data_IF_981290760283
#
_entry.id   IF_981290760283
#
_cell.length_a   1.000
_cell.length_b   1.000
_cell.length_c   1.000
_cell.angle_alpha   90.00
_cell.angle_beta   90.00
_cell.angle_gamma   90.00
#
_symmetry.space_group_name_H-M   'P 1'
#
loop_
_entity.id
_entity.type
_entity.pdbx_description
1 polymer ?
#
# COMPACT_ATOMS: atom_id res chain seq x y z
N UNK A 1 22.25 -15.55 1.86
CA UNK A 1 20.88 -16.46 2.36
C UNK A 1 20.10 -15.34 3.28
N UNK A 2 18.92 -14.99 3.15
CA UNK A 2 18.58 -14.37 4.32
C UNK A 2 17.34 -14.82 4.97
N UNK A 3 17.91 -15.19 5.96
CA UNK A 3 16.11 -15.70 6.73
C UNK A 3 15.26 -15.43 7.13
N UNK A 4 14.24 -15.79 6.26
CA UNK A 4 12.96 -14.20 6.73
C UNK A 4 12.58 -15.13 7.60
N UNK A 5 11.81 -14.67 8.93
CA UNK A 5 11.31 -14.34 9.98
C UNK A 5 9.88 -15.57 9.70
N UNK A 6 9.60 -16.29 10.37
CA UNK A 6 8.67 -17.61 10.06
C UNK A 6 7.57 -17.32 10.25
N UNK A 7 7.17 -15.95 11.06
CA UNK A 7 5.60 -15.50 10.89
C UNK A 7 5.96 -14.69 9.33
N UNK A 8 6.42 -13.80 8.95
CA UNK A 8 6.56 -13.33 7.41
C UNK A 8 6.43 -14.75 6.39
N UNK A 9 7.02 -15.52 7.00
CA UNK A 9 7.27 -16.58 5.12
C UNK A 9 5.70 -16.97 5.15
N UNK A 10 5.45 -17.71 6.59
CA UNK A 10 3.69 -17.89 6.94
C UNK A 10 2.78 -17.04 5.91
N UNK A 11 2.91 -15.81 6.78
CA UNK A 11 1.82 -14.65 5.77
C UNK A 11 1.79 -14.70 4.40
N UNK A 12 3.05 -14.14 4.00
CA UNK A 12 3.09 -13.98 2.72
C UNK A 12 3.08 -15.26 1.69
N UNK A 13 3.00 -16.60 2.57
CA UNK A 13 2.70 -17.75 1.99
C UNK A 13 1.40 -18.05 1.42
N UNK A 14 0.76 -17.69 2.81
CA UNK A 14 -0.94 -17.63 2.90
C UNK A 14 -1.26 -16.38 2.06
N UNK A 15 -0.64 -15.18 1.99
CA UNK A 15 -1.24 -14.19 0.91
C UNK A 15 -1.02 -14.47 -0.48
N UNK A 16 -0.22 -15.09 -1.22
CA UNK A 16 0.21 -15.78 -2.04
C UNK A 16 -0.29 -16.63 -3.06
N UNK A 17 -0.67 -18.09 -2.01
CA UNK A 17 -1.25 -19.41 -2.56
C UNK A 17 -2.77 -19.07 -1.91
N UNK A 18 -3.31 -18.86 -0.97
CA UNK A 18 -4.83 -18.47 -0.98
C UNK A 18 -5.64 -18.31 -1.87
N UNK A 19 -6.71 -18.73 -2.50
CA UNK A 19 -7.65 -18.40 -3.78
C UNK A 19 -7.90 -17.25 -3.60
N UNK A 20 -8.55 -17.22 -2.96
CA UNK A 20 -8.90 -15.75 -1.97
C UNK A 20 -8.31 -14.29 -2.44
N UNK A 21 -6.58 -14.42 -2.51
CA UNK A 21 -5.96 -13.39 -2.02
C UNK A 21 -5.33 -13.39 -3.68
N UNK A 22 -4.86 -14.64 -4.56
CA UNK A 22 -5.05 -14.78 -6.24
C UNK A 22 -6.23 -13.77 -6.59
N UNK A 23 -7.66 -13.97 -6.29
CA UNK A 23 -8.54 -12.98 -6.67
C UNK A 23 -8.36 -11.35 -6.39
N UNK A 24 -7.65 -10.91 -5.22
CA UNK A 24 -7.72 -9.40 -5.34
C UNK A 24 -6.40 -9.31 -5.91
N UNK A 25 -5.11 -9.98 -6.25
CA UNK A 25 -4.48 -9.58 -7.22
C UNK A 25 -5.03 -9.20 -8.74
N UNK A 26 -5.58 -10.48 -8.64
CA UNK A 26 -6.53 -10.36 -10.21
C UNK A 26 -7.18 -9.25 -10.78
N UNK A 27 -8.06 -8.71 -9.69
CA UNK A 27 -8.94 -7.30 -9.13
C UNK A 27 -7.85 -6.56 -9.78
N UNK A 28 -6.55 -5.94 -8.96
CA UNK A 28 -6.18 -5.50 -9.13
C UNK A 28 -5.79 -5.03 -10.15
N UNK A 29 -4.98 -6.53 -11.32
CA UNK A 29 -4.44 -6.37 -12.51
C UNK A 29 -5.68 -6.16 -13.25
N UNK A 30 -6.82 -6.55 -13.29
CA UNK A 30 -7.94 -6.40 -14.12
C UNK A 30 -8.28 -4.68 -14.23
N UNK A 31 -8.53 -4.29 -13.00
CA UNK A 31 -8.31 -3.14 -13.08
C UNK A 31 -7.42 -1.91 -13.67
N UNK A 32 -6.33 -2.36 -13.28
CA UNK A 32 -4.89 -1.95 -13.95
C UNK A 32 -4.82 -2.44 -15.86
N UNK A 33 -5.38 -3.27 -16.07
CA UNK A 33 -5.19 -3.46 -17.39
C UNK A 33 -6.75 -2.84 -17.86
N UNK A 34 -7.44 -2.69 -17.42
CA UNK A 34 -9.16 -1.85 -17.66
C UNK A 34 -8.53 -0.37 -18.12
N UNK A 35 -7.84 0.54 -17.13
CA UNK A 35 -7.01 1.66 -16.83
C UNK A 35 -6.22 1.52 -18.30
N UNK A 36 -5.29 0.92 -18.42
CA UNK A 36 -4.88 0.75 -19.77
C UNK A 36 -5.05 0.71 -21.37
N UNK A 37 -5.85 0.21 -20.91
CA UNK A 37 -7.01 -0.44 -22.22
C UNK A 37 -8.17 0.75 -22.67
N UNK A 38 -8.22 1.85 -21.61
CA UNK A 38 -9.04 2.96 -21.42
C UNK A 38 -7.98 4.06 -22.14
N UNK A 39 -6.81 3.80 -21.84
CA UNK A 39 -5.89 4.78 -22.18
C UNK A 39 -5.34 4.83 -23.52
N UNK A 40 -5.85 3.91 -24.58
CA UNK A 40 -5.53 3.65 -25.60
C UNK A 40 -6.37 4.81 -26.84
N UNK A 41 -6.05 5.56 -27.42
CA UNK A 41 -6.20 6.67 -28.47
C UNK A 41 -7.68 5.70 -29.53
N UNK A 42 -8.80 6.44 -29.22
CA UNK A 42 -9.58 5.79 -30.11
C UNK A 42 -9.82 5.66 -31.70
N UNK A 43 -9.03 6.96 -32.21
CA UNK A 43 -8.55 6.88 -33.63
C UNK A 43 -7.11 7.01 -33.99
N UNK A 44 -6.74 5.73 -34.96
CA UNK A 44 -5.06 5.35 -34.78
C UNK A 44 -4.94 6.48 -35.72
N UNK A 45 -5.58 7.53 -36.50
CA UNK A 45 -5.37 8.68 -37.14
C UNK A 45 -5.16 10.16 -36.28
N UNK A 46 -4.97 10.03 -35.51
CA UNK A 46 -5.66 11.63 -34.36
C UNK A 46 -4.62 11.57 -33.28
N UNK A 47 -3.25 11.23 -33.58
CA UNK A 47 -1.94 10.53 -32.57
C UNK A 47 -1.66 12.11 -31.99
N UNK A 48 -1.87 13.03 -32.78
CA UNK A 48 -1.03 14.53 -32.20
C UNK A 48 -1.98 15.75 -31.99
N UNK A 49 -3.38 15.21 -31.62
CA UNK A 49 -4.30 15.86 -31.31
C UNK A 49 -4.46 15.63 -29.88
N UNK A 50 -4.46 14.50 -29.81
CA UNK A 50 -5.19 13.54 -28.58
C UNK A 50 -4.22 12.79 -27.69
N UNK A 51 -2.53 13.70 -27.56
CA UNK A 51 -2.08 13.39 -26.41
C UNK A 51 -2.26 14.50 -25.33
N UNK A 52 -3.62 13.98 -24.73
CA UNK A 52 -4.11 13.90 -23.17
C UNK A 52 -3.36 13.70 -22.12
N UNK A 53 -2.92 15.25 -21.93
CA UNK A 53 -1.66 14.83 -20.72
C UNK A 53 -2.46 14.87 -19.23
N UNK A 54 -1.37 13.69 -18.47
CA UNK A 54 -1.81 13.28 -17.50
C UNK A 54 -2.85 11.91 -17.16
N UNK A 55 -2.91 11.14 -18.57
CA UNK A 55 -3.77 10.02 -18.43
C UNK A 55 -2.40 9.19 -17.63
N UNK A 56 -1.07 8.93 -17.65
CA UNK A 56 -0.37 7.92 -16.89
C UNK A 56 -0.50 8.61 -15.48
N UNK A 57 -0.70 10.19 -14.83
CA UNK A 57 -0.83 10.49 -14.07
C UNK A 57 -1.82 9.89 -13.14
N UNK A 58 -2.98 9.74 -13.82
CA UNK A 58 -4.35 9.02 -13.26
C UNK A 58 -3.80 7.67 -13.36
N UNK A 59 -3.43 6.99 -13.64
CA UNK A 59 -3.39 5.65 -13.71
C UNK A 59 -2.23 5.45 -12.48
N UNK A 60 -0.92 6.36 -12.51
CA UNK A 60 0.11 6.12 -11.29
C UNK A 60 -0.71 6.19 -9.72
N UNK A 61 -2.24 7.60 -9.87
CA UNK A 61 -2.15 7.96 -8.85
C UNK A 61 -3.36 7.09 -8.40
N UNK A 62 -3.94 5.86 -9.36
CA UNK A 62 -5.15 4.51 -9.11
C UNK A 62 -4.17 3.53 -8.87
N UNK A 63 -2.71 3.55 -9.24
CA UNK A 63 -2.31 2.25 -8.79
C UNK A 63 -1.60 2.63 -7.57
N UNK A 64 -1.05 3.87 -7.24
CA UNK A 64 -1.15 4.64 -5.44
C UNK A 64 -1.96 4.29 -4.77
N UNK A 65 -2.84 4.26 -4.94
CA UNK A 65 -4.32 4.30 -3.94
C UNK A 65 -4.91 2.89 -3.51
N UNK A 66 -4.66 2.14 -5.00
CA UNK A 66 -5.66 0.80 -4.82
C UNK A 66 -4.22 0.33 -4.25
N UNK A 67 -2.94 0.14 -4.47
CA UNK A 67 -2.00 -0.88 -3.63
C UNK A 67 -2.10 -0.36 -2.21
N UNK A 68 -1.95 0.72 -1.75
CA UNK A 68 -2.53 1.35 -0.54
C UNK A 68 -3.10 0.70 0.17
N UNK A 69 -4.62 0.80 -0.27
CA UNK A 69 -5.51 0.33 0.36
C UNK A 69 -5.87 -1.30 0.09
N UNK A 70 -5.32 -2.06 -0.94
CA UNK A 70 -5.37 -3.30 -0.72
C UNK A 70 -4.42 -4.40 0.51
N UNK A 71 -3.01 -3.60 0.56
CA UNK A 71 -2.20 -3.71 1.26
C UNK A 71 -2.59 -3.12 3.04
N UNK A 72 -3.30 -2.40 3.40
CA UNK A 72 -3.92 -1.90 4.67
C UNK A 72 -5.06 -2.68 4.86
N UNK A 73 -5.91 -3.13 3.32
CA UNK A 73 -7.10 -4.11 4.33
C UNK A 73 -6.99 -5.34 4.16
N UNK A 74 -5.88 -6.27 3.53
CA UNK A 74 -5.45 -7.69 3.87
C UNK A 74 -4.69 -7.30 5.08
N UNK A 75 -4.30 -6.12 6.13
CA UNK A 75 -3.64 -6.50 7.15
C UNK A 75 -4.63 -6.04 8.34
N UNK A 76 -5.49 -5.20 8.15
CA UNK A 76 -6.53 -4.70 9.16
C UNK A 76 -7.50 -6.39 9.29
N UNK A 77 -7.74 -7.35 8.17
CA UNK A 77 -8.29 -8.05 7.72
C UNK A 77 -9.91 -8.09 7.50
N UNK A 78 -9.84 -6.79 6.65
CA UNK A 78 -11.22 -6.33 6.20
C UNK A 78 -11.45 -7.19 4.63
N UNK A 79 -10.47 -7.29 4.00
CA UNK A 79 -10.06 -9.00 2.94
C UNK A 79 -9.52 -9.82 3.19
N UNK A 80 -10.64 -10.79 3.78
CA UNK A 80 -10.26 -12.20 4.51
C UNK A 80 -9.89 -13.40 3.30
N UNK A 81 -8.20 -13.05 3.79
CA UNK A 81 -7.30 -13.85 3.42
C UNK A 81 -7.36 -15.33 4.58
N UNK A 82 -7.82 -15.92 3.33
CA UNK A 82 -7.91 -17.88 4.58
C UNK A 82 -6.44 -18.13 5.05
N UNK A 83 -6.75 -18.89 6.10
CA UNK A 83 -5.94 -18.93 6.93
C UNK A 83 -4.78 -17.55 7.40
N UNK A 84 -4.99 -16.58 7.08
CA UNK A 84 -4.09 -15.40 7.63
C UNK A 84 -4.49 -15.49 9.11
N UNK A 85 -3.46 -15.56 10.33
CA UNK A 85 -3.58 -15.34 11.75
C UNK A 85 -3.65 -13.62 11.95
N UNK A 86 -5.03 -13.01 12.36
CA UNK A 86 -4.41 -11.77 12.94
C UNK A 86 -4.09 -12.00 14.10
N UNK A 87 -2.93 -10.60 14.43
CA UNK A 87 -2.11 -9.90 15.29
C UNK A 87 -2.58 -10.71 17.04
N UNK A 88 -3.75 -10.08 17.37
CA UNK A 88 -4.44 -10.84 18.47
C UNK A 88 -4.34 -12.65 18.48
N UNK A 89 -4.78 -13.15 17.08
CA UNK A 89 -4.40 -15.09 17.41
C UNK A 89 -2.59 -15.09 17.77
N UNK A 90 -2.24 -14.38 17.09
CA UNK A 90 -0.46 -14.69 16.96
C UNK A 90 -0.06 -14.63 18.64
N UNK A 91 -0.92 -13.48 18.85
CA UNK A 91 -0.80 -13.04 20.54
C UNK A 91 -0.58 -14.27 21.48
N UNK A 92 -1.36 -15.18 20.99
CA UNK A 92 -1.36 -16.14 21.75
C UNK A 92 -0.57 -17.39 20.95
N UNK A 93 0.26 -17.56 20.12
CA UNK A 93 1.69 -18.21 19.74
C UNK A 93 2.76 -18.22 20.62
N UNK A 94 3.86 -18.77 19.91
CA UNK A 94 4.88 -18.99 20.94
C UNK A 94 5.86 -18.05 20.54
N UNK A 95 5.99 -17.47 19.15
CA UNK A 95 6.52 -16.29 18.73
C UNK A 95 6.53 -15.16 19.57
N UNK A 96 7.90 -14.74 20.09
CA UNK A 96 8.04 -13.44 20.45
C UNK A 96 7.18 -12.06 20.11
N UNK A 97 6.85 -11.07 20.55
CA UNK A 97 5.47 -9.85 20.27
C UNK A 97 6.55 -9.27 18.96
N UNK A 98 8.15 -9.11 19.16
CA UNK A 98 8.57 -8.33 17.96
C UNK A 98 8.89 -9.53 17.08
N UNK A 99 8.83 -10.71 16.99
CA UNK A 99 8.95 -11.40 15.68
C UNK A 99 7.79 -11.00 15.28
N UNK A 100 6.62 -11.48 15.78
CA UNK A 100 5.03 -11.06 15.31
C UNK A 100 5.28 -9.64 14.74
N UNK A 101 5.28 -8.24 15.31
CA UNK A 101 5.30 -7.08 14.68
C UNK A 101 6.24 -6.78 13.74
N UNK A 102 7.58 -7.28 13.90
CA UNK A 102 8.22 -7.10 12.23
C UNK A 102 8.14 -8.09 11.61
N UNK A 103 7.55 -9.16 11.94
CA UNK A 103 6.79 -10.04 11.02
C UNK A 103 5.71 -9.40 10.13
N UNK A 104 4.82 -8.76 10.74
CA UNK A 104 3.32 -8.33 10.11
C UNK A 104 3.90 -6.99 9.26
N UNK A 105 4.77 -5.95 9.62
CA UNK A 105 5.50 -4.88 9.00
C UNK A 105 6.45 -5.30 8.09
N UNK A 106 6.83 -6.70 7.57
CA UNK A 106 7.71 -6.92 6.77
C UNK A 106 6.56 -7.58 5.90
N UNK A 107 5.42 -8.46 5.75
CA UNK A 107 4.57 -8.81 5.38
C UNK A 107 4.63 -7.54 4.03
N UNK A 108 3.54 -6.29 5.12
CA UNK A 108 3.34 -5.16 4.57
C UNK A 108 4.39 -4.48 3.35
N UNK A 109 5.50 -4.53 3.63
CA UNK A 109 6.39 -4.05 3.17
C UNK A 109 6.54 -4.91 1.39
N UNK A 110 6.60 -6.16 1.49
CA UNK A 110 7.07 -7.41 0.77
C UNK A 110 5.75 -7.32 0.02
N UNK A 111 4.50 -6.94 0.20
CA UNK A 111 3.00 -6.93 -0.72
C UNK A 111 2.96 -5.80 -1.33
N UNK A 112 3.26 -4.67 -0.61
CA UNK A 112 3.11 -3.36 -1.36
C UNK A 112 4.14 -3.43 -2.46
N UNK A 113 4.93 -3.53 -2.08
CA UNK A 113 6.29 -3.78 -3.26
C UNK A 113 5.95 -4.89 -4.66
N UNK A 114 5.45 -6.15 -4.10
CA UNK A 114 4.98 -7.42 -4.96
C UNK A 114 3.43 -5.99 -6.05
N UNK A 115 2.94 -5.68 -5.52
CA UNK A 115 2.00 -4.93 -6.43
C UNK A 115 2.01 -3.77 -7.57
N UNK A 116 3.30 -3.36 -6.71
CA UNK A 116 3.83 -2.12 -7.14
C UNK A 116 4.61 -2.54 -9.00
N UNK A 117 5.34 -3.65 -8.29
CA UNK A 117 6.11 -4.52 -9.31
C UNK A 117 5.36 -4.84 -10.52
N UNK A 118 4.51 -5.55 -10.28
CA UNK A 118 3.35 -6.16 -10.92
C UNK A 118 2.49 -4.96 -11.66
N UNK A 119 2.34 -4.05 -11.00
CA UNK A 119 1.94 -2.89 -11.92
C UNK A 119 2.96 -2.43 -13.19
N UNK A 120 4.04 -2.35 -12.42
CA UNK A 120 4.87 -1.76 -13.33
C UNK A 120 4.64 -1.95 -15.33
N UNK A 121 4.68 -3.13 -15.65
CA UNK A 121 4.07 -3.36 -17.07
C UNK A 121 2.79 -2.67 -17.81
N UNK A 122 1.76 -2.52 -16.62
CA UNK A 122 0.64 -2.05 -17.02
C UNK A 122 1.02 -0.23 -17.46
N UNK A 123 1.78 0.40 -16.26
CA UNK A 123 2.26 1.56 -16.38
C UNK A 123 3.52 2.29 -17.60
N UNK A 124 4.33 1.29 -17.83
CA UNK A 124 5.36 1.20 -19.13
C UNK A 124 4.38 1.11 -20.27
N UNK A 125 3.19 0.61 -20.25
CA UNK A 125 2.38 0.47 -21.45
C UNK A 125 1.92 1.76 -21.83
N UNK A 126 1.41 2.30 -20.58
CA UNK A 126 0.19 3.89 -20.89
C UNK A 126 1.56 4.77 -20.65
N UNK A 127 2.49 4.84 -20.47
CA UNK A 127 3.76 5.58 -20.66
C UNK A 127 4.43 5.90 -22.07
N UNK A 128 4.51 4.76 -22.67
CA UNK A 128 4.90 4.29 -24.05
C UNK A 128 3.53 5.47 -24.89
N UNK A 129 1.96 4.31 -24.29
CA UNK A 129 1.07 5.29 -25.32
C UNK A 129 0.87 6.76 -25.27
N UNK A 130 1.67 7.21 -24.42
CA UNK A 130 1.23 8.62 -24.05
C UNK A 130 2.86 9.58 -24.48
N UNK A 131 3.48 8.83 -24.80
CA UNK A 131 4.97 9.39 -24.71
C UNK A 131 5.49 10.24 -23.40
N UNK A 132 5.00 9.67 -22.15
CA UNK A 132 5.53 10.36 -21.42
C UNK A 132 6.73 9.17 -20.42
N UNK A 133 7.55 10.03 -20.09
CA UNK A 133 9.02 9.32 -19.79
C UNK A 133 8.96 7.97 -18.67
N UNK A 134 9.30 6.89 -18.97
CA UNK A 134 9.38 5.92 -18.16
C UNK A 134 10.11 6.08 -16.62
N UNK A 135 10.39 7.22 -16.50
CA UNK A 135 11.04 7.82 -15.29
C UNK A 135 9.89 7.91 -14.10
N UNK A 136 9.27 8.58 -14.70
CA UNK A 136 7.86 8.84 -13.70
C UNK A 136 7.42 7.83 -13.46
N UNK A 137 7.14 6.34 -13.96
CA UNK A 137 6.92 5.20 -13.07
C UNK A 137 7.80 4.65 -12.12
N UNK A 138 9.25 5.10 -12.39
CA UNK A 138 10.00 4.96 -10.91
C UNK A 138 10.00 5.70 -10.29
N UNK A 139 9.92 7.13 -10.06
CA UNK A 139 9.57 8.06 -9.36
C UNK A 139 7.84 8.27 -8.80
N UNK A 140 6.90 7.25 -9.09
CA UNK A 140 5.93 7.21 -8.76
C UNK A 140 6.02 5.52 -7.71
N UNK A 141 6.60 5.01 -8.10
CA UNK A 141 7.11 3.78 -7.09
C UNK A 141 7.55 4.23 -5.64
N UNK A 142 8.86 5.57 -5.50
CA UNK A 142 9.21 5.88 -4.46
C UNK A 142 8.16 6.66 -3.07
N UNK A 143 6.66 6.63 -4.46
CA UNK A 143 6.16 7.27 -3.21
C UNK A 143 4.97 5.59 -3.02
N UNK A 144 4.42 4.85 -4.00
CA UNK A 144 3.40 3.91 -3.43
C UNK A 144 4.10 2.82 -2.75
N UNK A 145 5.28 2.68 -2.65
CA UNK A 145 6.04 1.26 -1.64
C UNK A 145 5.91 1.85 -0.20
N UNK A 146 6.75 3.06 0.11
CA UNK A 146 6.28 3.42 1.67
C UNK A 146 4.71 3.62 1.97
N UNK A 147 4.36 4.30 1.54
CA UNK A 147 2.73 4.58 1.35
C UNK A 147 1.68 3.47 1.95
N UNK A 148 1.83 2.50 1.11
CA UNK A 148 1.32 1.39 0.65
C UNK A 148 1.42 0.36 2.53
N UNK A 149 3.08 0.15 2.28
CA UNK A 149 3.87 -0.32 3.41
C UNK A 149 3.41 -0.11 4.86
N UNK A 150 3.47 1.50 5.02
CA UNK A 150 3.00 2.17 6.36
C UNK A 150 1.40 1.98 6.86
N UNK A 151 0.97 2.24 5.45
CA UNK A 151 -0.56 1.95 5.31
C UNK A 151 -0.97 0.36 6.06
N UNK A 152 -0.18 -0.64 5.84
CA UNK A 152 -0.20 -1.88 5.91
C UNK A 152 -0.12 -2.15 6.87
N UNK A 153 1.31 -1.74 7.97
CA UNK A 153 1.52 -1.64 9.01
C UNK A 153 0.49 -1.00 10.09
N UNK A 154 -0.11 0.05 9.86
CA UNK A 154 -1.33 0.35 10.37
C UNK A 154 -2.54 -0.50 10.70
N UNK A 155 -2.63 -0.98 9.28
CA UNK A 155 -3.90 -2.12 9.00
C UNK A 155 -3.70 -3.18 10.36
N UNK A 156 -2.70 -3.70 9.80
CA UNK A 156 -2.02 -4.39 11.28
C UNK A 156 -2.40 -4.56 12.98
N UNK A 157 -1.69 -2.98 13.10
CA UNK A 157 -1.92 -2.42 14.06
C UNK A 157 -3.58 -2.04 14.71
N UNK A 158 -4.37 -2.07 13.80
CA UNK A 158 -5.78 -2.02 13.51
C UNK A 158 -6.56 -3.29 14.34
N UNK A 159 -5.43 -3.91 13.66
CA UNK A 159 -6.16 -5.70 13.29
C UNK A 159 -6.00 -5.99 15.57
N UNK A 160 -4.96 -4.83 15.89
CA UNK A 160 -4.58 -5.70 17.56
C UNK A 160 -4.98 -4.98 18.07
N UNK A 161 -6.00 -3.37 17.78
CA UNK A 161 -6.18 -2.49 18.62
C UNK A 161 -8.32 -2.72 18.59
N UNK A 162 -8.40 -2.75 17.61
CA UNK A 162 -10.05 -2.78 17.60
C UNK A 162 -10.31 -3.91 17.59
N UNK A 163 -11.22 -5.20 18.51
CA UNK A 163 -11.73 -6.03 18.56
C UNK A 163 -13.14 -6.24 17.78
N UNK A 164 -13.81 -5.08 17.45
CA UNK A 164 -14.89 -4.97 16.37
C UNK A 164 -14.37 -4.41 14.81
N UNK A 165 -15.13 -5.19 13.87
CA UNK A 165 -14.79 -5.50 12.61
C UNK A 165 -15.18 -4.28 12.30
N UNK A 166 -16.50 -3.94 12.43
CA UNK A 166 -17.09 -2.50 12.36
C UNK A 166 -15.85 -1.43 12.42
N UNK A 167 -15.71 -0.94 13.88
CA UNK A 167 -14.89 -0.25 14.43
C UNK A 167 -13.23 -0.26 13.73
N UNK A 168 -12.39 -1.29 13.66
CA UNK A 168 -11.88 -1.24 12.43
C UNK A 168 -11.89 -0.82 11.51
N UNK A 169 -13.35 -1.06 10.47
CA UNK A 169 -13.18 -0.90 9.60
C UNK A 169 -13.46 0.83 9.04
N UNK A 170 -14.46 1.33 10.02
CA UNK A 170 -14.43 2.81 9.88
C UNK A 170 -13.39 3.21 10.41
N UNK A 171 -12.49 2.94 11.29
CA UNK A 171 -11.05 3.72 11.33
C UNK A 171 -10.06 3.85 10.17
N UNK A 172 -10.26 2.46 9.11
CA UNK A 172 -9.42 2.36 8.39
C UNK A 172 -10.02 3.19 7.05
N UNK A 173 -10.94 3.25 6.54
CA UNK A 173 -11.65 4.00 5.57
C UNK A 173 -11.31 5.73 6.03
N UNK A 174 -11.49 5.90 7.56
CA UNK A 174 -11.32 7.30 7.80
C UNK A 174 -10.00 7.73 7.67
N UNK A 175 -9.03 6.76 7.97
CA UNK A 175 -7.42 6.98 7.87
C UNK A 175 -7.60 7.39 6.34
N UNK A 176 -7.59 6.33 5.30
CA UNK A 176 -7.96 6.36 4.02
C UNK A 176 -8.41 7.68 3.24
N UNK A 177 -9.07 8.25 3.64
CA UNK A 177 -10.22 9.50 3.62
C UNK A 177 -9.21 10.58 3.65
N UNK A 178 -8.91 10.67 5.12
CA UNK A 178 -7.83 11.46 5.70
C UNK A 178 -6.96 11.84 4.92
N UNK A 179 -6.20 10.67 4.53
CA UNK A 179 -4.55 10.79 4.11
C UNK A 179 -4.87 11.74 2.24
N UNK A 180 -5.68 10.61 1.65
CA UNK A 180 -5.68 10.76 0.18
C UNK A 180 -6.78 11.87 0.14
N UNK A 181 -7.86 12.41 0.71
CA UNK A 181 -8.65 13.24 -0.05
C UNK A 181 -8.22 14.84 1.35
N UNK A 182 -8.33 14.25 2.84
CA UNK A 182 -7.94 15.68 3.96
C UNK A 182 -6.59 16.09 3.84
N UNK A 183 -5.48 15.05 3.38
CA UNK A 183 -3.97 16.11 2.99
C UNK A 183 -3.85 16.96 1.82
N UNK A 184 -4.82 16.70 0.98
CA UNK A 184 -4.83 17.15 -0.67
C UNK A 184 -5.30 18.91 -0.48
N UNK A 185 -6.38 18.41 0.58
CA UNK A 185 -6.93 20.14 0.85
C UNK A 185 -6.16 20.86 1.46
N UNK A 186 -4.98 20.25 2.52
CA UNK A 186 -4.58 21.12 3.11
C UNK A 186 -3.45 22.00 2.19
N UNK A 187 -3.17 23.64 3.36
CA UNK A 187 -2.25 24.27 2.63
C UNK A 187 -0.84 23.64 2.40
N UNK A 188 -0.09 24.56 1.25
CA UNK A 188 1.32 24.30 1.18
C UNK A 188 2.09 25.02 2.25
N UNK A 189 2.99 24.49 2.87
CA UNK A 189 3.68 23.36 2.32
C UNK A 189 3.02 21.94 2.49
N UNK A 190 2.28 21.47 3.78
CA UNK A 190 1.49 20.40 4.12
C UNK A 190 0.38 19.61 3.08
N UNK A 191 0.32 20.14 2.23
CA UNK A 191 -0.29 19.19 1.00
C UNK A 191 0.44 17.87 0.29
N UNK A 192 1.65 18.21 0.47
CA UNK A 192 2.65 17.18 0.37
C UNK A 192 2.49 15.70 1.37
N UNK A 193 2.46 15.57 2.46
CA UNK A 193 1.74 14.41 2.76
C UNK A 193 0.67 14.09 2.27
N UNK A 194 0.13 14.31 1.36
CA UNK A 194 -1.08 13.30 0.67
C UNK A 194 -0.06 12.66 -0.52
N UNK A 195 -0.21 11.16 -0.36
CA UNK A 195 0.12 10.52 -1.28
C UNK A 195 -0.50 10.72 -3.07
N UNK A 196 -1.42 11.28 -3.17
CA UNK A 196 -1.76 11.86 -4.46
C UNK A 196 -0.84 13.08 -4.79
N UNK A 197 -0.69 14.09 -4.01
CA UNK A 197 -0.22 15.03 -4.17
C UNK A 197 1.59 14.61 -4.58
N UNK A 198 2.05 13.81 -3.59
CA UNK A 198 3.73 13.36 -3.89
C UNK A 198 3.80 12.53 -5.32
N UNK A 199 2.73 11.96 -5.53
CA UNK A 199 2.95 11.34 -7.34
C UNK A 199 2.78 12.19 -8.11
N UNK A 200 1.65 13.72 -8.05
CA UNK A 200 1.61 14.32 -9.04
C UNK A 200 3.01 15.23 -8.94
N UNK A 201 3.46 15.40 -7.86
CA UNK A 201 4.72 16.56 -7.73
C UNK A 201 6.26 15.50 -8.36
N UNK A 202 6.13 14.19 -7.67
CA UNK A 202 7.23 13.65 -8.60
C UNK A 202 7.27 13.04 -9.93
N UNK A 203 6.16 12.59 -10.30
CA UNK A 203 5.67 12.44 -11.63
C UNK A 203 5.83 13.14 -12.91
N UNK A 204 5.68 14.78 -11.96
CA UNK A 204 5.69 15.78 -13.43
C UNK A 204 6.89 16.49 -13.39
N UNK A 205 7.13 16.74 -11.86
CA UNK A 205 7.99 17.77 -11.97
C UNK A 205 9.74 16.91 -11.34
N UNK A 206 10.14 15.56 -11.50
CA UNK A 206 11.12 15.23 -11.24
C UNK A 206 11.09 14.70 -9.72
N UNK A 207 12.35 14.74 -9.50
CA UNK A 207 12.51 14.37 -7.92
C UNK A 207 12.88 15.65 -6.76
N UNK A 208 11.23 16.16 -6.48
CA UNK A 208 11.86 16.98 -5.42
C UNK A 208 11.88 16.75 -3.78
N UNK A 209 12.59 17.18 -3.32
CA UNK A 209 12.90 17.36 -1.95
C UNK A 209 11.78 17.07 -1.09
N UNK A 210 10.69 17.64 -0.93
CA UNK A 210 9.62 18.30 -0.03
C UNK A 210 8.99 16.80 0.03
N UNK A 211 8.89 15.85 -1.89
CA UNK A 211 7.85 15.02 -1.78
C UNK A 211 9.06 13.60 -1.26
N UNK A 212 10.22 13.86 -1.23
CA UNK A 212 10.66 12.88 -1.20
C UNK A 212 11.06 12.73 0.02
N UNK A 213 10.95 13.61 1.44
CA UNK A 213 10.90 13.64 2.84
C UNK A 213 9.77 13.11 3.00
N UNK A 214 8.41 13.54 2.30
CA UNK A 214 7.38 13.39 3.09
C UNK A 214 7.12 11.86 3.00
N UNK A 215 7.80 11.09 1.56
CA UNK A 215 7.54 9.37 1.35
C UNK A 215 8.66 8.91 2.24
N UNK A 216 10.02 9.55 2.79
CA UNK A 216 10.85 8.60 3.51
C UNK A 216 10.48 8.71 5.02
N UNK A 217 9.13 10.32 5.45
CA UNK A 217 8.26 9.89 6.34
C UNK A 217 7.05 8.83 6.72
N UNK A 218 6.67 8.43 5.87
CA UNK A 218 5.61 7.37 5.43
C UNK A 218 6.65 5.88 5.64
N UNK A 219 8.09 5.80 5.15
CA UNK A 219 8.67 4.88 5.15
C UNK A 219 9.30 5.06 7.05
N UNK A 220 9.50 5.57 7.18
CA UNK A 220 9.88 5.74 8.66
C UNK A 220 8.98 5.03 9.76
N UNK A 221 7.43 5.89 9.57
CA UNK A 221 6.28 5.52 10.42
C UNK A 221 6.18 4.21 10.63
N UNK A 222 6.58 3.57 9.94
CA UNK A 222 6.52 1.84 10.11
C UNK A 222 7.36 1.23 11.42
N UNK A 223 8.38 1.80 12.32
CA UNK A 223 9.01 1.95 13.23
C UNK A 223 7.96 1.99 14.57
N UNK A 224 7.83 3.49 14.76
CA UNK A 224 6.84 3.42 15.33
C UNK A 224 5.33 2.58 15.80
N UNK A 225 4.80 2.18 14.31
CA UNK A 225 4.18 1.30 14.27
C UNK A 225 4.14 -0.19 14.64
N UNK A 226 5.26 -0.55 14.35
CA UNK A 226 6.09 -1.97 14.92
C UNK A 226 6.21 -1.99 16.38
N UNK A 227 6.57 -0.94 16.83
CA UNK A 227 6.51 -0.64 18.31
C UNK A 227 5.32 -0.92 19.06
N UNK A 228 4.66 -0.39 18.76
CA UNK A 228 3.56 -0.51 19.25
C UNK A 228 2.49 -1.81 19.19
N UNK A 229 2.30 -2.61 17.85
CA UNK A 229 2.29 -4.02 17.36
C UNK A 229 2.79 -4.71 18.71
N UNK A 230 4.04 -4.65 18.70
CA UNK A 230 4.99 -5.41 19.93
C UNK A 230 4.38 -5.18 21.12
N UNK A 231 4.19 -3.71 21.80
CA UNK A 231 3.47 -3.34 22.53
C UNK A 231 1.94 -3.92 23.30
N UNK A 232 1.71 -4.05 22.42
CA UNK A 232 0.13 -4.27 22.28
C UNK A 232 0.36 -5.73 22.71
N UNK A 233 0.78 -6.38 21.37
CA UNK A 233 0.81 -8.26 22.30
C UNK A 233 1.57 -8.57 23.61
N UNK A 234 2.37 -7.73 23.96
CA UNK A 234 2.66 -7.67 25.34
C UNK A 234 1.68 -7.28 26.41
N UNK A 235 1.33 -6.15 26.18
CA UNK A 235 -0.58 -5.94 26.84
C UNK A 235 -1.34 -7.11 26.41
N UNK A 236 -1.75 -7.88 26.09
CA UNK A 236 -2.51 -9.26 25.55
C UNK A 236 -2.33 -10.18 26.18
N UNK A 237 -0.67 -10.55 26.29
CA UNK A 237 -0.11 -11.38 26.82
C UNK A 237 -0.66 -11.16 28.74
N UNK A 238 0.01 -9.95 29.27
CA UNK A 238 -0.09 -10.15 30.30
C UNK A 238 -1.75 -10.16 31.04
N UNK A 239 -2.92 -10.13 30.31
CA UNK A 239 -4.32 -10.19 30.51
C UNK A 239 -4.54 -11.34 30.86
N UNK A 240 -3.96 -12.11 29.91
CA UNK A 240 -3.98 -13.98 30.23
C UNK A 240 -2.96 -14.58 31.10
N UNK A 241 -2.08 -14.07 31.60
CA UNK A 241 -1.73 -14.47 33.02
C UNK A 241 -1.92 -14.79 34.12
N UNK A 242 -3.34 -14.05 34.47
CA UNK A 242 -4.04 -13.55 35.55
C UNK A 242 -5.30 -14.18 35.27
#
# INVERSE_FOLDING_TARGET
MIRLNAVTRSDLRRRLGGGRALTMVTVYLSVLALLAFLSLPPDLGRLDDLRQEGLLLAFLIVETVLAAYLTSASACGEIAVEGEKSVVDLAASPFTPGAVAWGKVLTSLLFATLLTVLAVPFSLVVAGIRGEAPSAVARAAIVTVPVAASLGALGALYSAVFDSDFTRSFVHWLTLLALIVGATALPPPWDVLSPVRMVILLARDGLRVDALLASALYALLIFPVGVAIARRIERIRAMYQH
#
